data_IF_209842266941
#
_entry.id   IF_209842266941
#
_cell.length_a   1.000
_cell.length_b   1.000
_cell.length_c   1.000
_cell.angle_alpha   90.00
_cell.angle_beta   90.00
_cell.angle_gamma   90.00
#
_symmetry.space_group_name_H-M   'P 1'
#
loop_
_entity.id
_entity.type
_entity.pdbx_description
1 polymer ?
#
# COMPACT_ATOMS: atom_id res chain seq x y z
N UNK A 1 -58.70 -22.80 38.00
CA UNK A 1 -57.57 -22.04 37.07
C UNK A 1 -57.26 -21.01 37.50
N UNK A 2 -56.04 -19.99 37.13
CA UNK A 2 -56.05 -19.12 37.05
C UNK A 2 -56.32 -18.39 35.38
N UNK A 3 -56.88 -17.36 34.58
CA UNK A 3 -56.75 -16.92 33.58
C UNK A 3 -55.42 -16.30 33.53
N UNK A 4 -54.77 -16.87 32.46
CA UNK A 4 -53.81 -16.09 31.78
C UNK A 4 -53.41 -15.15 31.31
N UNK A 5 -53.17 -14.06 31.26
CA UNK A 5 -54.03 -12.37 30.98
C UNK A 5 -53.04 -12.25 29.89
N UNK A 6 -53.64 -12.48 28.23
CA UNK A 6 -52.99 -12.40 27.30
C UNK A 6 -52.54 -11.14 26.73
N UNK A 7 -53.31 -10.06 27.33
CA UNK A 7 -51.79 -8.58 27.13
C UNK A 7 -50.62 -8.78 27.65
N UNK A 8 -50.07 -9.46 28.90
CA UNK A 8 -49.12 -9.67 29.56
C UNK A 8 -48.06 -10.66 28.56
N UNK A 9 -48.86 -11.61 28.16
CA UNK A 9 -47.99 -12.18 27.04
C UNK A 9 -47.54 -11.48 25.91
N UNK A 10 -48.18 -10.73 25.31
CA UNK A 10 -47.95 -9.80 24.45
C UNK A 10 -46.67 -8.79 24.30
N UNK A 11 -46.89 -8.04 25.76
CA UNK A 11 -46.06 -7.32 26.40
C UNK A 11 -44.62 -7.97 26.40
N UNK A 12 -44.43 -8.89 27.21
CA UNK A 12 -42.74 -9.90 27.10
C UNK A 12 -42.78 -10.57 25.65
N UNK A 13 -43.90 -10.63 24.95
CA UNK A 13 -43.01 -10.85 23.60
C UNK A 13 -42.74 -9.96 22.97
N UNK A 14 -43.21 -8.93 22.98
CA UNK A 14 -42.73 -7.34 22.19
C UNK A 14 -41.17 -7.19 23.33
N UNK A 15 -41.06 -7.02 24.11
CA UNK A 15 -40.12 -6.95 24.98
C UNK A 15 -38.72 -7.77 24.40
N UNK A 16 -38.93 -8.97 24.15
CA UNK A 16 -38.35 -10.01 23.91
C UNK A 16 -37.80 -9.54 22.78
N UNK A 17 -39.10 -9.69 21.20
CA UNK A 17 -38.14 -9.11 20.05
C UNK A 17 -37.67 -7.89 20.31
N UNK A 18 -37.54 -6.73 20.69
CA UNK A 18 -37.17 -5.56 20.98
C UNK A 18 -35.38 -6.11 21.61
N UNK A 19 -35.14 -6.87 22.58
CA UNK A 19 -34.14 -7.26 23.15
C UNK A 19 -33.29 -7.83 21.90
N UNK A 20 -33.74 -8.77 21.15
CA UNK A 20 -32.86 -10.00 20.46
C UNK A 20 -32.91 -8.74 19.20
N UNK A 21 -33.62 -7.82 18.49
CA UNK A 21 -32.92 -6.40 17.60
C UNK A 21 -31.80 -5.95 18.08
N UNK A 22 -31.76 -5.47 19.66
CA UNK A 22 -30.41 -4.91 19.81
C UNK A 22 -29.04 -5.59 20.20
N UNK A 23 -29.37 -6.62 20.42
CA UNK A 23 -28.42 -7.45 20.58
C UNK A 23 -27.87 -7.74 18.80
N UNK A 24 -28.25 -8.51 17.77
CA UNK A 24 -28.00 -8.25 16.49
C UNK A 24 -27.66 -6.77 16.02
N UNK A 25 -28.34 -6.08 15.84
CA UNK A 25 -26.91 -4.68 15.46
C UNK A 25 -25.67 -4.21 16.24
N UNK A 26 -25.52 -4.94 17.90
CA UNK A 26 -24.05 -5.04 18.36
C UNK A 26 -23.44 -5.40 17.54
N UNK A 27 -23.75 -7.11 16.92
CA UNK A 27 -23.12 -8.07 16.59
C UNK A 27 -22.17 -7.59 15.79
N UNK A 28 -22.94 -6.78 14.52
CA UNK A 28 -21.86 -6.24 13.29
C UNK A 28 -21.20 -4.90 13.40
N UNK A 29 -21.61 -4.43 14.58
CA UNK A 29 -20.74 -3.06 15.09
C UNK A 29 -19.28 -3.47 15.85
N UNK A 30 -19.37 -5.22 16.10
CA UNK A 30 -18.21 -6.03 16.77
C UNK A 30 -17.19 -6.34 15.92
N UNK A 31 -17.66 -6.60 14.79
CA UNK A 31 -16.42 -7.09 13.65
C UNK A 31 -15.63 -6.25 13.35
N UNK A 32 -14.37 -6.04 14.16
CA UNK A 32 -13.33 -5.26 14.32
C UNK A 32 -13.26 -5.70 13.18
N UNK A 33 -12.65 -4.49 11.72
CA UNK A 33 -11.96 -4.84 10.76
C UNK A 33 -10.78 -5.37 10.69
N UNK A 34 -10.62 -6.39 9.95
CA UNK A 34 -8.95 -7.20 9.64
C UNK A 34 -8.45 -6.11 9.62
N UNK A 35 -6.66 -6.72 10.55
CA UNK A 35 -5.90 -5.78 10.89
C UNK A 35 -5.31 -5.88 9.37
N UNK A 36 -4.85 -5.06 8.94
CA UNK A 36 -3.74 -4.97 7.47
C UNK A 36 -2.53 -6.00 8.00
N UNK A 37 -2.60 -6.83 6.95
CA UNK A 37 -1.55 -7.88 6.85
C UNK A 37 -0.62 -8.24 5.60
N UNK A 38 0.40 -7.13 5.37
CA UNK A 38 1.30 -6.70 4.33
C UNK A 38 1.67 -8.26 3.39
N UNK A 39 1.98 -9.20 4.35
CA UNK A 39 2.25 -11.16 4.07
C UNK A 39 1.12 -11.45 3.36
N UNK A 40 -0.09 -11.14 4.41
CA UNK A 40 -1.57 -12.08 3.69
C UNK A 40 -1.76 -11.25 2.62
N UNK A 41 -1.50 -10.13 2.04
CA UNK A 41 -1.92 -9.16 1.04
C UNK A 41 -1.33 -8.91 -0.22
N UNK A 42 0.39 -9.58 0.14
CA UNK A 42 1.31 -9.54 -1.01
C UNK A 42 0.83 -10.92 -2.13
N UNK A 43 0.78 -12.06 -0.97
CA UNK A 43 0.70 -13.69 -1.29
C UNK A 43 -0.58 -13.66 -2.61
N UNK A 44 -1.79 -12.57 -2.54
CA UNK A 44 -2.80 -11.95 -3.40
C UNK A 44 -1.78 -11.88 -4.96
N UNK A 45 -0.78 -10.94 -4.93
CA UNK A 45 -0.42 -10.80 -6.09
C UNK A 45 0.85 -11.60 -6.47
N UNK A 46 -0.03 -12.28 -7.16
CA UNK A 46 0.38 -13.12 -8.16
C UNK A 46 1.66 -13.34 -9.00
N UNK A 47 2.31 -14.04 -9.44
CA UNK A 47 3.88 -13.59 -10.06
C UNK A 47 3.92 -14.07 -11.38
N UNK A 48 2.73 -14.16 -12.54
CA UNK A 48 2.64 -14.20 -13.40
C UNK A 48 2.50 -12.76 -13.91
N UNK A 49 2.64 -12.47 -15.47
CA UNK A 49 2.18 -11.38 -16.10
C UNK A 49 1.07 -10.79 -16.17
N UNK A 50 -0.03 -12.16 -16.11
CA UNK A 50 -1.65 -11.67 -16.24
C UNK A 50 -1.66 -11.39 -14.77
N UNK A 51 -0.92 -11.86 -14.06
CA UNK A 51 -1.58 -11.58 -12.53
C UNK A 51 -1.07 -9.87 -12.22
N UNK A 52 0.40 -9.64 -12.42
CA UNK A 52 0.30 -8.15 -12.43
C UNK A 52 -0.36 -7.12 -12.87
N UNK A 53 -0.92 -7.42 -14.41
CA UNK A 53 -2.23 -6.57 -14.94
C UNK A 53 -3.04 -6.90 -14.24
N UNK A 54 -3.83 -8.06 -13.47
CA UNK A 54 -5.25 -7.43 -13.11
C UNK A 54 -4.98 -7.30 -11.55
N UNK A 55 -3.79 -7.03 -10.69
CA UNK A 55 -3.32 -6.50 -9.57
C UNK A 55 -3.44 -5.15 -9.82
N UNK A 56 -3.04 -4.50 -11.25
CA UNK A 56 -2.88 -3.05 -11.37
C UNK A 56 -3.96 -2.41 -11.74
N UNK A 57 -4.69 -3.65 -12.55
CA UNK A 57 -6.59 -3.08 -12.47
C UNK A 57 -6.96 -3.16 -11.03
N UNK A 58 -6.86 -3.76 -9.94
CA UNK A 58 -7.61 -3.91 -8.80
C UNK A 58 -7.04 -2.25 -7.68
N UNK A 59 -5.81 -2.27 -8.11
CA UNK A 59 -5.13 -0.99 -7.66
C UNK A 59 -5.93 0.34 -7.98
N UNK A 60 -6.02 0.49 -9.52
CA UNK A 60 -6.67 1.59 -9.86
C UNK A 60 -8.20 1.59 -9.52
N UNK A 61 -9.02 0.59 -9.57
CA UNK A 61 -10.29 0.93 -8.82
C UNK A 61 -9.94 1.28 -7.55
N UNK A 62 -9.19 1.20 -6.64
CA UNK A 62 -8.67 1.05 -5.33
C UNK A 62 -8.57 3.02 -5.19
N UNK A 63 -7.68 3.45 -5.99
CA UNK A 63 -7.62 4.88 -6.56
C UNK A 63 -8.37 5.37 -7.05
N UNK A 64 -9.48 4.74 -7.89
CA UNK A 64 -10.61 5.66 -8.11
C UNK A 64 -11.57 5.73 -6.83
N UNK A 65 -12.13 4.62 -6.06
CA UNK A 65 -12.36 4.80 -4.26
C UNK A 65 -12.23 5.84 -3.81
N UNK A 66 -10.90 6.23 -3.50
CA UNK A 66 -10.07 7.45 -3.20
C UNK A 66 -10.51 8.41 -3.41
N UNK A 67 -10.62 8.45 -4.82
CA UNK A 67 -10.47 9.69 -5.38
C UNK A 67 -11.70 10.43 -5.54
N UNK A 68 -12.81 9.34 -5.70
CA UNK A 68 -14.19 9.87 -5.25
C UNK A 68 -14.87 9.68 -4.00
N UNK A 69 -14.03 9.53 -2.54
CA UNK A 69 -14.59 9.71 -1.46
C UNK A 69 -13.63 10.81 -0.19
N UNK A 70 -12.24 10.87 -1.19
CA UNK A 70 -11.50 12.04 -0.08
C UNK A 70 -11.22 12.98 -0.60
N UNK A 71 -11.02 14.47 0.59
CA UNK A 71 -10.54 15.20 -0.05
C UNK A 71 -9.56 15.83 -0.50
N UNK A 72 -9.47 16.89 -1.62
CA UNK A 72 -8.06 16.89 -2.24
C UNK A 72 -6.55 16.88 -1.51
N UNK A 73 -6.81 17.77 -0.41
CA UNK A 73 -5.50 17.82 0.60
C UNK A 73 -5.54 16.60 1.85
N UNK A 74 -6.66 15.67 1.40
CA UNK A 74 -6.00 14.32 2.27
C UNK A 74 -4.82 13.49 1.53
N UNK A 75 -3.70 12.75 3.07
CA UNK A 75 -2.88 12.35 2.61
C UNK A 75 -2.81 10.84 2.61
N UNK A 76 -2.75 10.22 1.39
CA UNK A 76 -2.76 8.92 1.20
C UNK A 76 -1.49 8.63 0.90
N UNK A 77 -1.28 7.05 1.95
CA UNK A 77 -0.14 6.07 2.28
C UNK A 77 -0.19 5.78 0.94
N UNK A 78 1.20 5.65 0.01
CA UNK A 78 0.87 4.87 -1.64
C UNK A 78 2.49 3.93 -1.38
N UNK A 79 2.45 2.97 -2.34
CA UNK A 79 3.33 2.48 -2.10
C UNK A 79 4.06 2.48 -3.77
N UNK A 80 4.87 3.38 -4.54
CA UNK A 80 5.07 3.15 -5.75
C UNK A 80 5.96 2.32 -6.09
N UNK A 81 5.79 1.57 -7.30
CA UNK A 81 6.70 0.45 -7.88
C UNK A 81 6.85 1.53 -9.86
N UNK A 82 8.66 1.22 -10.09
CA UNK A 82 8.55 2.24 -10.67
C UNK A 82 8.51 1.08 -12.14
N UNK A 83 8.59 1.49 -13.15
CA UNK A 83 8.71 0.48 -14.26
C UNK A 83 9.75 0.27 -15.08
N UNK A 84 10.84 1.12 -14.45
CA UNK A 84 12.56 0.73 -14.56
C UNK A 84 13.48 1.34 -13.15
N UNK A 85 14.43 1.16 -13.05
CA UNK A 85 15.55 1.66 -12.08
C UNK A 85 15.67 2.77 -12.51
N UNK A 86 15.11 4.39 -11.30
CA UNK A 86 15.18 5.23 -11.41
C UNK A 86 16.79 5.85 -10.90
N UNK A 87 17.49 6.78 -11.48
CA UNK A 87 18.52 6.93 -11.25
C UNK A 87 18.33 8.24 -9.90
N UNK A 88 18.87 8.45 -9.53
CA UNK A 88 18.78 9.74 -8.18
C UNK A 88 17.99 11.77 -8.95
N UNK A 89 18.39 11.28 -10.01
CA UNK A 89 17.87 13.03 -10.56
C UNK A 89 16.49 12.58 -11.20
N UNK A 90 16.14 11.37 -11.29
CA UNK A 90 14.89 11.55 -12.23
C UNK A 90 14.08 10.96 -10.86
N UNK A 91 14.44 10.24 -9.63
CA UNK A 91 13.69 10.04 -8.36
C UNK A 91 13.38 11.06 -7.68
N UNK A 92 14.25 12.19 -7.98
CA UNK A 92 14.14 13.47 -7.30
C UNK A 92 13.33 14.80 -8.17
N UNK A 93 13.25 14.69 -9.50
CA UNK A 93 12.01 15.09 -9.81
C UNK A 93 10.73 14.42 -9.57
N UNK A 94 10.90 13.11 -10.01
CA UNK A 94 9.25 12.49 -9.36
C UNK A 94 8.61 13.00 -8.01
N UNK A 95 9.80 13.34 -6.72
CA UNK A 95 9.32 13.34 -5.62
C UNK A 95 9.09 14.81 -5.39
N UNK A 96 9.61 15.61 -5.88
CA UNK A 96 9.13 17.34 -6.13
C UNK A 96 7.92 17.41 -7.27
N UNK A 97 7.82 16.92 -7.90
CA UNK A 97 7.00 16.89 -9.29
C UNK A 97 5.15 16.68 -8.38
N UNK A 98 5.05 15.86 -7.98
CA UNK A 98 4.24 15.12 -6.84
C UNK A 98 3.99 15.56 -5.44
N UNK A 99 4.84 16.35 -4.98
CA UNK A 99 5.12 16.86 -3.69
C UNK A 99 4.59 15.77 -2.51
N UNK A 100 5.81 14.53 -3.14
CA UNK A 100 5.82 13.66 -2.34
C UNK A 100 6.55 13.14 -0.84
N UNK A 101 5.56 13.30 0.26
CA UNK A 101 6.48 13.32 1.59
C UNK A 101 6.48 11.60 1.86
N UNK A 102 8.17 11.40 1.45
CA UNK A 102 8.73 9.82 1.08
C UNK A 102 8.78 10.17 2.43
N UNK A 103 8.81 8.30 3.11
CA UNK A 103 8.79 7.34 4.32
C UNK A 103 9.93 6.44 4.03
N UNK A 104 10.38 5.67 3.01
CA UNK A 104 11.14 5.19 2.61
C UNK A 104 11.54 5.04 1.43
N UNK A 105 12.84 4.61 0.74
CA UNK A 105 12.93 4.53 -0.83
C UNK A 105 14.26 3.22 -0.81
N UNK A 106 13.72 2.54 -1.59
CA UNK A 106 14.35 1.39 -2.18
C UNK A 106 15.03 1.12 -3.18
N UNK A 107 16.28 0.44 -3.34
CA UNK A 107 17.16 0.42 -4.02
C UNK A 107 17.84 -1.11 -4.67
N UNK A 108 17.89 -1.09 -6.13
CA UNK A 108 18.03 -2.67 -6.32
C UNK A 108 19.66 -2.61 -6.64
N UNK A 109 20.34 -4.02 -5.82
CA UNK A 109 21.67 -3.98 -6.05
C UNK A 109 22.02 -5.64 -6.68
N UNK A 110 23.00 -5.76 -7.07
CA UNK A 110 23.53 -6.72 -7.43
C UNK A 110 25.30 -7.55 -7.27
N UNK A 111 24.87 -8.19 -6.38
CA UNK A 111 26.12 -8.86 -5.58
C UNK A 111 27.44 -9.48 -6.70
N UNK A 112 28.75 -8.67 -7.17
CA UNK A 112 29.35 -8.89 -8.33
C UNK A 112 29.57 -10.75 -8.45
N UNK A 113 29.75 -11.10 -7.31
CA UNK A 113 30.79 -12.77 -7.18
C UNK A 113 29.84 -13.56 -7.80
N UNK A 114 28.68 -13.48 -7.21
CA UNK A 114 27.97 -14.63 -7.07
C UNK A 114 26.40 -13.81 -8.42
N UNK A 115 26.18 -12.68 -8.62
CA UNK A 115 25.13 -11.96 -9.04
C UNK A 115 23.57 -11.97 -8.57
N UNK A 116 24.07 -12.08 -6.84
CA UNK A 116 23.11 -12.25 -5.86
C UNK A 116 21.85 -10.76 -5.90
N UNK A 117 20.54 -11.04 -6.06
CA UNK A 117 19.98 -9.93 -6.34
C UNK A 117 19.38 -9.72 -4.91
N UNK A 118 19.69 -8.06 -4.52
CA UNK A 118 18.95 -7.74 -2.81
C UNK A 118 18.14 -6.36 -3.46
N UNK A 119 17.76 -5.95 -2.32
CA UNK A 119 17.20 -4.96 -2.33
C UNK A 119 17.57 -4.25 -0.69
N UNK A 120 18.05 -2.95 -1.09
CA UNK A 120 18.57 -1.95 -0.15
C UNK A 120 16.93 -1.06 0.36
N UNK A 121 16.94 -0.58 2.05
CA UNK A 121 16.04 0.18 2.04
C UNK A 121 16.60 1.23 2.44
N UNK A 122 16.29 2.71 2.24
CA UNK A 122 16.90 3.78 2.80
C UNK A 122 16.05 4.90 3.63
N UNK A 123 16.18 5.59 4.28
CA UNK A 123 15.55 6.30 4.92
C UNK A 123 15.44 7.67 4.61
N UNK A 124 14.48 8.74 4.21
CA UNK A 124 15.09 10.37 4.36
C UNK A 124 15.78 10.63 5.86
N UNK A 125 16.73 11.36 5.77
CA UNK A 125 17.08 12.08 6.45
C UNK A 125 17.53 13.22 6.14
N UNK A 126 17.40 14.67 7.20
CA UNK A 126 17.87 15.83 7.58
C UNK A 126 17.47 16.87 6.15
N UNK A 127 16.38 16.04 6.00
CA UNK A 127 15.35 17.46 4.63
C UNK A 127 16.20 16.41 3.61
N UNK A 128 16.94 15.43 3.01
CA UNK A 128 17.58 14.73 1.96
C UNK A 128 16.62 13.47 1.79
N UNK A 129 16.60 12.96 0.35
CA UNK A 129 16.02 11.52 0.48
C UNK A 129 16.72 10.87 0.61
N UNK A 130 17.98 10.67 1.33
CA UNK A 130 18.46 9.90 1.24
C UNK A 130 20.53 10.05 1.97
N UNK A 131 20.69 9.56 2.61
CA UNK A 131 22.29 9.46 2.74
C UNK A 131 23.35 8.68 1.04
N UNK A 132 23.67 9.88 0.91
CA UNK A 132 24.75 9.32 -0.41
C UNK A 132 26.30 8.32 0.31
N UNK A 133 26.29 8.64 1.01
CA UNK A 133 27.65 7.73 1.95
C UNK A 133 27.14 6.63 2.18
N UNK A 134 26.20 6.84 2.93
CA UNK A 134 26.03 4.88 3.85
C UNK A 134 25.33 4.29 2.67
N UNK A 135 24.84 4.59 1.64
CA UNK A 135 24.75 4.20 -0.06
C UNK A 135 25.80 3.46 -0.74
N UNK A 136 26.60 4.36 -0.82
CA UNK A 136 28.32 3.99 -1.35
C UNK A 136 28.78 2.99 -0.48
N UNK A 137 29.06 3.25 0.91
CA UNK A 137 29.70 2.25 1.85
C UNK A 137 28.97 0.94 2.02
N UNK A 138 27.55 0.94 1.96
CA UNK A 138 26.71 -0.59 1.86
C UNK A 138 26.90 -1.22 0.35
N UNK A 139 27.10 -0.54 -0.55
CA UNK A 139 27.57 -1.26 -2.07
C UNK A 139 28.90 -1.83 -1.84
N UNK A 140 29.69 -0.82 -1.02
CA UNK A 140 31.39 -0.74 -1.33
C UNK A 140 31.61 -2.43 -0.58
N UNK A 141 30.64 -2.27 0.77
CA UNK A 141 31.31 -3.20 1.88
C UNK A 141 30.71 -4.82 1.18
N UNK A 142 29.67 -4.84 0.51
CA UNK A 142 28.91 -5.84 -0.51
C UNK A 142 29.50 -6.06 -1.68
N UNK A 143 30.72 -5.78 -2.38
CA UNK A 143 31.32 -5.69 -3.49
C UNK A 143 29.82 -5.75 -4.80
N UNK A 144 28.66 -4.82 -4.18
CA UNK A 144 27.89 -5.36 -5.28
C UNK A 144 27.71 -3.94 -6.17
N UNK A 145 27.30 -4.02 -7.06
CA UNK A 145 26.48 -2.51 -8.26
C UNK A 145 25.19 -2.17 -8.37
N UNK A 146 24.79 -1.08 -8.00
CA UNK A 146 23.47 -0.31 -7.91
C UNK A 146 23.16 0.21 -9.12
N UNK A 147 22.03 -0.52 -9.10
CA UNK A 147 21.31 -0.32 -10.59
C UNK A 147 20.18 0.35 -10.43
N UNK A 148 19.67 1.03 -9.40
CA UNK A 148 18.61 2.60 -9.18
C UNK A 148 17.87 1.95 -8.50
N UNK A 149 16.79 3.19 -8.07
CA UNK A 149 15.77 3.32 -7.01
C UNK A 149 14.74 2.32 -8.13
N UNK A 150 13.71 1.48 -7.17
CA UNK A 150 12.85 0.63 -7.94
C UNK A 150 11.63 0.73 -6.91
N UNK A 151 11.64 1.22 -5.78
CA UNK A 151 10.03 1.75 -4.94
C UNK A 151 10.65 2.69 -4.40
N UNK A 152 9.18 3.33 -3.59
CA UNK A 152 9.19 4.21 -2.83
C UNK A 152 8.13 4.12 -2.20
N UNK A 153 8.05 4.60 -0.51
CA UNK A 153 6.97 4.47 0.50
C UNK A 153 6.66 5.91 0.89
N UNK A 154 5.39 6.57 0.37
CA UNK A 154 5.48 7.97 0.49
C UNK A 154 3.75 8.24 1.14
N UNK A 155 3.77 9.38 1.19
CA UNK A 155 2.45 9.93 1.52
C UNK A 155 2.52 10.67 0.51
N UNK A 156 1.34 11.15 -0.43
CA UNK A 156 0.71 11.87 -1.66
C UNK A 156 -0.49 12.37 -1.18
N UNK A 157 -0.62 13.71 -1.75
CA UNK A 157 -1.93 14.44 -1.24
C UNK A 157 -2.82 13.50 -2.85
N UNK A 158 -4.51 13.51 -2.45
CA UNK A 158 -5.45 12.55 -3.03
C UNK A 158 -5.72 13.38 -4.53
N UNK A 159 -5.25 15.04 -4.28
CA UNK A 159 -5.59 15.60 -5.69
C UNK A 159 -4.19 15.03 -6.71
N UNK A 160 -3.02 14.61 -6.43
CA UNK A 160 -2.42 14.24 -7.41
C UNK A 160 -2.41 12.72 -7.88
N UNK A 161 -3.06 11.95 -6.77
CA UNK A 161 -3.03 10.53 -6.66
C UNK A 161 -3.07 9.91 -8.15
N UNK A 162 -4.01 10.38 -9.07
CA UNK A 162 -4.85 10.02 -9.96
C UNK A 162 -3.45 10.25 -11.32
N UNK A 163 -2.75 11.42 -11.10
CA UNK A 163 -2.02 11.62 -11.84
C UNK A 163 -0.71 10.94 -11.80
N UNK A 164 -0.38 10.74 -10.51
CA UNK A 164 1.05 10.18 -10.15
C UNK A 164 0.33 8.85 -10.75
N UNK A 165 -0.09 7.91 -10.64
CA UNK A 165 -0.50 6.17 -11.39
C UNK A 165 -0.62 6.31 -13.06
N UNK A 166 -0.59 7.46 -13.48
CA UNK A 166 -0.26 7.54 -14.51
C UNK A 166 1.19 8.34 -14.73
N UNK A 167 1.87 8.47 -14.30
CA UNK A 167 3.40 9.01 -14.56
C UNK A 167 3.78 7.54 -15.70
N UNK A 168 4.87 7.59 -16.49
CA UNK A 168 5.28 7.08 -17.61
C UNK A 168 6.54 6.54 -16.14
N UNK A 169 7.46 6.89 -16.01
CA UNK A 169 7.87 6.55 -14.50
C UNK A 169 7.86 4.86 -13.87
N UNK A 170 5.78 5.54 -13.82
CA UNK A 170 5.37 4.67 -12.39
C UNK A 170 4.52 3.56 -12.99
N UNK A 171 4.97 2.27 -12.58
CA UNK A 171 4.13 1.03 -13.00
C UNK A 171 3.03 0.86 -12.13
N UNK A 172 2.94 1.30 -10.59
CA UNK A 172 2.08 1.04 -9.93
C UNK A 172 2.02 2.32 -8.70
N UNK A 173 0.58 2.56 -8.38
CA UNK A 173 0.60 3.55 -6.93
C UNK A 173 -0.16 2.68 -6.29
N UNK A 174 0.49 2.08 -5.63
CA UNK A 174 -0.42 1.07 -4.39
C UNK A 174 -0.96 1.64 -3.33
N UNK A 175 -2.35 2.00 -3.19
CA UNK A 175 -2.70 2.85 -1.90
C UNK A 175 -3.27 1.60 -0.93
N UNK A 176 -3.23 0.00 -1.33
CA UNK A 176 -3.89 -0.98 -0.25
C UNK A 176 -3.40 -0.93 1.54
N UNK A 177 -2.40 -0.40 1.32
CA UNK A 177 -2.24 -0.06 3.15
C UNK A 177 -2.51 1.20 3.74
N UNK A 178 -3.36 2.04 3.14
CA UNK A 178 -3.44 3.37 3.24
C UNK A 178 -4.94 2.68 4.46
N UNK A 179 -4.66 4.38 5.62
CA UNK A 179 -5.98 3.71 6.68
C UNK A 179 -7.67 4.08 6.35
N UNK A 180 -7.68 4.77 4.79
CA UNK A 180 -8.99 5.06 4.35
C UNK A 180 -9.41 3.74 3.71
N UNK A 181 -8.84 2.99 3.16
CA UNK A 181 -9.02 1.89 2.60
C UNK A 181 -9.19 0.23 3.59
N UNK A 182 -8.28 0.46 4.61
CA UNK A 182 -8.33 -0.96 5.91
C UNK A 182 -7.36 -0.43 7.13
N UNK A 183 -7.77 -1.01 8.12
CA UNK A 183 -7.08 -0.74 9.53
C UNK A 183 -5.77 -1.57 9.20
N UNK A 184 -5.12 0.12 9.27
CA UNK A 184 -3.36 -0.03 9.74
C UNK A 184 -2.49 0.76 10.80
N UNK A 185 -2.63 -0.32 11.96
CA UNK A 185 -2.47 0.53 13.28
C UNK A 185 -0.98 0.61 13.26
N UNK A 186 -0.47 -0.64 12.59
CA UNK A 186 1.00 -0.55 12.82
C UNK A 186 2.02 0.37 11.71
N UNK A 187 1.28 1.11 10.35
CA UNK A 187 1.65 1.65 9.30
C UNK A 187 2.32 0.86 8.45
N UNK A 188 2.24 -0.44 8.39
CA UNK A 188 2.95 -1.00 7.75
C UNK A 188 2.57 -0.82 5.99
N UNK A 189 3.19 -0.73 4.89
CA UNK A 189 2.85 -0.65 3.94
C UNK A 189 2.80 -2.02 2.96
N UNK A 190 2.43 -2.08 2.29
CA UNK A 190 2.45 -2.81 0.79
C UNK A 190 4.31 -2.64 -0.02
N UNK A 191 4.07 -3.98 0.12
CA UNK A 191 5.34 -4.43 -0.43
C UNK A 191 5.33 -4.10 -2.03
N UNK A 192 6.23 -3.57 -3.04
CA UNK A 192 6.20 -3.24 -4.07
C UNK A 192 6.33 -4.57 -5.34
N UNK A 193 6.33 -4.52 -6.70
CA UNK A 193 6.01 -5.14 -7.25
C UNK A 193 6.99 -5.51 -8.64
N UNK A 194 8.67 -5.36 -8.02
CA UNK A 194 8.89 -4.86 -9.09
C UNK A 194 10.09 -5.49 -9.25
N UNK A 195 9.88 -6.92 -8.39
CA UNK A 195 10.96 -8.16 -8.88
C UNK A 195 9.94 -8.93 -9.27
N UNK A 196 8.71 -9.14 -9.88
CA UNK A 196 7.83 -9.44 -10.48
C UNK A 196 7.96 -8.87 -11.73
N UNK A 197 7.78 -7.61 -12.09
CA UNK A 197 8.44 -7.12 -13.36
C UNK A 197 9.68 -7.57 -14.15
N UNK A 198 10.59 -7.45 -13.25
CA UNK A 198 11.85 -8.03 -13.39
C UNK A 198 12.25 -9.52 -13.97
N UNK A 199 11.19 -10.35 -12.97
CA UNK A 199 11.01 -11.85 -13.24
C UNK A 199 10.37 -12.12 -14.68
N UNK A 200 9.75 -11.05 -15.29
CA UNK A 200 8.42 -11.58 -16.54
C UNK A 200 8.80 -10.75 -17.73
N UNK A 201 10.12 -9.77 -17.50
CA UNK A 201 10.84 -9.49 -18.67
C UNK A 201 9.86 -7.68 -19.00
N UNK A 202 9.16 -7.16 -17.76
CA UNK A 202 8.31 -6.19 -17.67
C UNK A 202 8.73 -5.04 -17.14
N UNK A 203 10.07 -5.10 -17.10
CA UNK A 203 11.05 -3.51 -16.91
C UNK A 203 11.63 -3.10 -17.98
N UNK A 204 10.79 -1.49 -18.25
CA UNK A 204 11.50 -0.67 -19.38
C UNK A 204 12.77 -0.53 -19.26
N UNK A 205 13.33 -0.32 -20.55
CA UNK A 205 14.62 0.16 -21.06
C UNK A 205 14.69 1.76 -20.88
#
# INVERSE_FOLDING_TARGET
>A
MKKFNASILIFLLAILVCIVSFTIVRVEALQKEPIFNPIAAYKVVGTSKTDLINYKNQVKVKIDKINETLSPNENVLVTITFIKPLNQKELAELVQNYSLSVLQIKGRVIENKTGLRATISLSPENGNLFNTSDLEQMIKRNDAVFKGFIEIVANVKREKLVSLSEDKLVFLVDPSADKHLISNPKKKFMPGVFWNLEDNGLVAE
#
